data_IF_289188283187
#
_entry.id   IF_289188283187
#
_cell.length_a   1.000
_cell.length_b   1.000
_cell.length_c   1.000
_cell.angle_alpha   90.00
_cell.angle_beta   90.00
_cell.angle_gamma   90.00
#
_symmetry.space_group_name_H-M   'P 1'
#
loop_
_entity.id
_entity.type
_entity.pdbx_description
1 polymer ?
#
# COMPACT_ATOMS: atom_id res chain seq x y z
N UNK A 1 -6.85 -20.76 -16.77
CA UNK A 1 -7.30 -19.33 -16.15
C UNK A 1 -6.49 -19.50 -14.40
N UNK A 2 -5.16 -19.84 -14.63
CA UNK A 2 -4.68 -19.75 -13.49
C UNK A 2 -3.24 -19.10 -13.11
N UNK A 3 -3.38 -17.83 -12.84
CA UNK A 3 -2.62 -17.02 -12.90
C UNK A 3 -0.67 -17.10 -12.41
N UNK A 4 -0.78 -18.04 -11.39
CA UNK A 4 0.54 -18.58 -11.02
C UNK A 4 0.96 -19.23 -12.07
N UNK A 5 0.57 -20.58 -13.11
CA UNK A 5 0.67 -20.99 -13.94
C UNK A 5 1.61 -20.43 -14.84
N UNK A 6 0.83 -19.02 -15.45
CA UNK A 6 1.22 -17.95 -16.35
C UNK A 6 2.82 -17.37 -15.84
N UNK A 7 2.67 -17.08 -14.31
CA UNK A 7 3.87 -16.34 -13.87
C UNK A 7 4.94 -16.85 -13.48
N UNK A 8 4.92 -18.46 -13.67
CA UNK A 8 5.62 -19.42 -13.32
C UNK A 8 6.27 -19.84 -15.02
N UNK A 9 5.77 -19.47 -16.06
CA UNK A 9 6.06 -20.41 -17.72
C UNK A 9 6.22 -18.89 -18.54
N UNK A 10 5.34 -17.72 -18.07
CA UNK A 10 5.54 -16.48 -18.91
C UNK A 10 6.16 -15.55 -17.98
N UNK A 11 6.27 -15.54 -17.07
CA UNK A 11 6.88 -14.49 -15.82
C UNK A 11 5.86 -13.48 -15.55
N UNK A 12 6.40 -12.53 -14.47
CA UNK A 12 5.39 -11.58 -13.83
C UNK A 12 5.29 -10.45 -14.34
N UNK A 13 5.55 -9.77 -15.58
CA UNK A 13 4.42 -9.02 -16.64
C UNK A 13 3.67 -9.56 -17.14
N UNK A 14 3.10 -10.98 -17.78
CA UNK A 14 2.64 -11.94 -18.16
C UNK A 14 1.31 -12.06 -17.38
N UNK A 15 1.67 -12.31 -15.90
CA UNK A 15 0.79 -12.36 -15.16
C UNK A 15 0.22 -11.46 -14.89
N UNK A 16 0.42 -10.06 -14.42
CA UNK A 16 0.02 -8.83 -14.38
C UNK A 16 -0.72 -8.69 -15.32
N UNK A 17 -0.68 -9.10 -16.44
CA UNK A 17 -1.78 -8.85 -17.63
C UNK A 17 -2.91 -9.70 -17.73
N UNK A 18 -2.56 -10.83 -17.11
CA UNK A 18 -3.67 -11.55 -17.04
C UNK A 18 -4.75 -11.20 -16.09
N UNK A 19 -3.95 -10.58 -14.49
CA UNK A 19 -5.07 -10.08 -13.76
C UNK A 19 -6.11 -9.03 -14.39
N UNK A 20 -5.36 -7.97 -15.31
CA UNK A 20 -6.02 -6.67 -15.75
C UNK A 20 -7.22 -7.68 -16.61
N UNK A 21 -6.78 -8.55 -17.42
CA UNK A 21 -7.87 -8.78 -18.50
C UNK A 21 -8.97 -9.73 -17.71
N UNK A 22 -8.64 -10.79 -16.58
CA UNK A 22 -9.37 -11.19 -15.97
C UNK A 22 -9.93 -10.40 -15.30
N UNK A 23 -10.16 -9.54 -13.99
CA UNK A 23 -10.80 -8.75 -13.34
C UNK A 23 -11.41 -7.87 -15.01
N UNK A 24 -10.80 -7.29 -15.88
CA UNK A 24 -11.99 -6.45 -16.11
C UNK A 24 -13.18 -7.52 -17.08
N UNK A 25 -12.59 -8.16 -17.29
CA UNK A 25 -13.79 -9.41 -18.34
C UNK A 25 -14.99 -9.78 -17.26
N UNK A 26 -14.45 -10.34 -16.08
CA UNK A 26 -15.15 -10.66 -14.52
C UNK A 26 -16.24 -9.30 -14.61
N UNK A 27 -15.76 -8.09 -14.66
CA UNK A 27 -16.61 -6.92 -14.15
C UNK A 27 -17.57 -6.38 -15.20
N UNK A 28 -17.26 -6.53 -16.29
CA UNK A 28 -17.67 -6.25 -17.37
C UNK A 28 -19.01 -7.61 -17.84
N UNK A 29 -18.70 -8.91 -17.41
CA UNK A 29 -19.89 -9.53 -17.84
C UNK A 29 -20.83 -9.45 -16.44
N UNK A 30 -20.77 -9.25 -15.43
CA UNK A 30 -21.55 -8.43 -14.48
C UNK A 30 -21.89 -7.17 -14.82
N UNK A 31 -21.73 -6.22 -15.37
CA UNK A 31 -22.35 -4.99 -15.84
C UNK A 31 -21.73 -4.21 -15.08
N UNK A 32 -20.81 -4.52 -14.45
CA UNK A 32 -19.93 -2.89 -13.90
C UNK A 32 -19.27 -2.58 -14.46
N UNK A 33 -19.13 -0.96 -14.63
CA UNK A 33 -18.55 -0.33 -15.43
C UNK A 33 -17.09 0.21 -14.46
N UNK A 34 -15.62 -0.13 -14.53
CA UNK A 34 -14.79 -0.20 -13.53
C UNK A 34 -13.96 1.02 -14.29
N UNK A 35 -12.95 1.92 -14.18
CA UNK A 35 -12.07 2.75 -15.39
C UNK A 35 -10.68 1.89 -14.84
N UNK A 36 -10.18 1.68 -16.05
CA UNK A 36 -9.14 0.15 -16.18
C UNK A 36 -7.84 0.60 -15.07
N UNK A 37 -7.75 2.00 -14.68
CA UNK A 37 -6.67 2.60 -14.54
C UNK A 37 -6.38 2.18 -12.71
N UNK A 38 -8.01 2.06 -12.36
CA UNK A 38 -8.40 1.62 -11.11
C UNK A 38 -7.77 -0.33 -10.38
N UNK A 39 -7.68 -1.14 -11.82
CA UNK A 39 -7.66 -2.58 -12.08
C UNK A 39 -5.95 -3.00 -12.14
N UNK A 40 -5.51 -1.80 -12.80
CA UNK A 40 -4.15 -1.47 -13.35
C UNK A 40 -3.38 -1.46 -11.98
N UNK A 41 -3.75 -0.20 -10.88
CA UNK A 41 -3.31 -0.22 -9.68
C UNK A 41 -3.03 -1.43 -8.90
N UNK A 42 -4.32 -2.19 -8.80
CA UNK A 42 -4.72 -3.66 -8.04
C UNK A 42 -3.55 -4.70 -8.69
N UNK A 43 -3.76 -4.44 -9.93
CA UNK A 43 -2.09 -5.89 -10.39
C UNK A 43 -1.01 -4.96 -10.65
N UNK A 44 -0.21 -3.62 -10.26
CA UNK A 44 0.91 -3.59 -10.09
C UNK A 44 0.59 -3.62 -8.64
N UNK A 45 0.28 -3.77 -7.62
CA UNK A 45 0.14 -3.78 -6.29
C UNK A 45 0.57 -5.24 -5.96
N UNK A 46 -0.22 -6.25 -6.62
CA UNK A 46 -0.19 -7.70 -6.73
C UNK A 46 1.52 -8.28 -7.16
N UNK A 47 2.12 -7.60 -8.01
CA UNK A 47 2.60 -8.03 -8.64
C UNK A 47 4.57 -7.19 -8.57
N UNK A 48 4.36 -6.41 -8.03
CA UNK A 48 5.60 -5.13 -7.78
C UNK A 48 6.82 -5.97 -6.70
N UNK A 49 6.17 -7.31 -6.32
CA UNK A 49 7.52 -7.53 -5.83
C UNK A 49 8.37 -8.79 -6.61
N UNK A 50 7.88 -8.82 -7.50
CA UNK A 50 8.19 -9.79 -8.76
C UNK A 50 7.90 -10.99 -8.91
N UNK A 51 6.65 -11.39 -7.87
CA UNK A 51 6.46 -12.66 -7.12
C UNK A 51 4.25 -12.03 -7.33
N UNK A 52 3.78 -13.32 -8.11
CA UNK A 52 2.26 -12.83 -7.48
C UNK A 52 1.70 -12.98 -6.15
N UNK A 53 1.46 -11.63 -5.47
CA UNK A 53 1.38 -11.53 -4.22
C UNK A 53 0.04 -11.53 -3.92
N UNK A 54 -0.83 -12.10 -2.96
CA UNK A 54 -2.48 -11.79 -2.85
C UNK A 54 -2.81 -10.74 -1.82
N UNK A 55 -4.34 -9.91 -2.11
CA UNK A 55 -4.72 -9.31 -1.84
C UNK A 55 -5.07 -9.80 -0.36
N UNK A 56 -4.25 -9.51 0.71
CA UNK A 56 -4.59 -10.13 1.92
C UNK A 56 -3.68 -10.42 3.02
N UNK A 57 -3.70 -10.91 4.58
CA UNK A 57 -2.54 -10.93 5.52
C UNK A 57 -1.54 -11.68 5.22
N UNK A 58 -1.32 -13.04 4.11
CA UNK A 58 -0.34 -13.32 3.57
C UNK A 58 0.38 -13.01 2.63
N UNK A 59 -0.57 -11.94 2.04
CA UNK A 59 0.61 -11.04 0.86
C UNK A 59 0.48 -9.98 1.07
N UNK A 60 0.34 -8.69 0.13
CA UNK A 60 0.42 -7.20 0.12
C UNK A 60 0.25 -6.51 1.72
N UNK A 61 -0.87 -7.20 2.42
CA UNK A 61 -0.61 -6.22 4.25
C UNK A 61 0.01 -6.92 5.17
N UNK A 62 0.19 -8.05 4.75
CA UNK A 62 1.45 -8.65 5.78
C UNK A 62 2.50 -8.22 5.55
N UNK A 63 3.19 -7.50 4.36
CA UNK A 63 4.24 -7.18 4.47
C UNK A 63 4.71 -5.99 4.76
N UNK A 64 3.41 -5.25 5.32
CA UNK A 64 4.49 -3.60 5.35
C UNK A 64 4.99 -3.39 6.27
N UNK A 65 5.52 -2.64 6.09
CA UNK A 65 6.79 -2.27 6.94
C UNK A 65 6.68 -1.99 8.76
N UNK A 66 5.30 -0.84 8.79
CA UNK A 66 4.85 -0.83 9.94
C UNK A 66 4.47 -2.13 10.88
N UNK A 67 4.45 -1.99 12.28
CA UNK A 67 4.43 -2.91 13.27
C UNK A 67 2.96 -2.40 13.15
N UNK A 68 2.44 -1.26 13.45
CA UNK A 68 1.29 -0.96 13.83
C UNK A 68 0.09 -1.15 12.50
N UNK A 69 0.74 -1.12 11.45
CA UNK A 69 0.16 -1.44 10.66
C UNK A 69 -0.44 -2.66 10.00
N UNK A 70 0.42 -3.73 10.10
CA UNK A 70 0.41 -4.95 10.28
C UNK A 70 -0.31 -5.64 11.25
N UNK A 71 -0.38 -4.82 12.35
CA UNK A 71 -1.36 -5.63 13.61
C UNK A 71 -3.01 -4.93 13.51
N UNK A 72 -3.02 -3.95 12.67
CA UNK A 72 -4.27 -3.53 12.57
C UNK A 72 -5.23 -4.16 11.05
N UNK A 73 -4.66 -5.01 10.95
CA UNK A 73 -5.61 -5.55 9.50
C UNK A 73 -5.51 -7.18 10.14
N UNK A 74 -4.57 -8.04 10.81
CA UNK A 74 -5.81 -8.93 11.09
C UNK A 74 -4.19 -9.38 12.36
N UNK A 75 -4.88 -10.33 13.32
CA UNK A 75 -3.83 -11.27 14.18
C UNK A 75 -2.74 -10.23 15.05
N UNK A 76 -3.53 -9.27 14.98
CA UNK A 76 -3.12 -8.18 16.17
C UNK A 76 -1.96 -8.49 17.62
N UNK A 77 -2.15 -9.33 18.57
CA UNK A 77 -1.72 -10.13 19.41
C UNK A 77 -0.37 -10.28 19.11
N UNK A 78 -0.45 -11.35 17.55
CA UNK A 78 1.14 -12.38 17.46
C UNK A 78 1.93 -11.01 16.68
N UNK A 79 1.06 -9.87 15.83
CA UNK A 79 2.31 -9.33 15.19
C UNK A 79 3.17 -8.06 16.31
N UNK A 80 2.07 -7.76 17.49
CA UNK A 80 2.64 -7.12 18.48
C UNK A 80 3.79 -7.59 19.24
N UNK A 81 3.71 -8.89 19.92
CA UNK A 81 4.66 -9.99 20.49
C UNK A 81 5.85 -9.97 20.15
N UNK A 82 5.77 -10.67 18.55
CA UNK A 82 6.43 -10.82 17.42
C UNK A 82 7.84 -9.50 17.43
N UNK A 83 6.90 -8.78 17.38
CA UNK A 83 8.01 -7.09 17.51
C UNK A 83 8.20 -6.76 18.20
N UNK A 84 7.96 -7.00 19.61
CA UNK A 84 8.13 -6.69 20.94
C UNK A 84 9.39 -7.70 21.08
N UNK A 85 9.47 -9.02 20.40
CA UNK A 85 10.71 -10.01 20.79
C UNK A 85 11.80 -9.41 19.78
N UNK A 86 11.57 -9.03 19.17
CA UNK A 86 12.64 -8.62 17.93
C UNK A 86 13.24 -7.25 18.34
N UNK A 87 12.40 -6.47 19.14
CA UNK A 87 12.73 -4.96 19.70
C UNK A 87 12.20 -4.15 18.54
N UNK A 88 11.35 -4.35 17.45
CA UNK A 88 11.24 -3.63 16.32
C UNK A 88 10.79 -2.27 16.80
N UNK A 89 11.11 -1.28 16.13
CA UNK A 89 10.81 0.54 16.28
C UNK A 89 9.77 0.52 14.96
N UNK A 90 8.67 1.30 15.23
CA UNK A 90 7.96 1.78 14.29
C UNK A 90 8.38 3.34 14.05
N UNK A 91 8.44 3.38 12.40
CA UNK A 91 8.69 5.12 12.58
C UNK A 91 7.80 6.09 12.20
N UNK A 92 6.26 5.64 12.37
CA UNK A 92 5.55 6.32 12.29
C UNK A 92 5.51 7.00 10.63
N UNK A 93 5.96 6.51 9.84
CA UNK A 93 6.20 7.27 8.30
C UNK A 93 4.64 7.17 7.06
N UNK A 94 3.58 6.03 7.53
CA UNK A 94 3.05 6.05 6.82
C UNK A 94 1.61 5.84 7.31
N UNK A 95 0.44 5.92 6.53
CA UNK A 95 -0.74 6.44 7.05
C UNK A 95 -1.40 5.94 8.18
N UNK A 96 -1.28 4.62 8.29
CA UNK A 96 -2.60 3.45 9.37
C UNK A 96 -1.92 4.27 10.87
N UNK A 97 -0.36 4.10 10.74
CA UNK A 97 0.44 4.27 12.36
C UNK A 97 0.13 5.50 12.50
N UNK A 98 0.48 6.64 11.96
CA UNK A 98 0.05 8.01 12.64
C UNK A 98 -1.11 8.37 12.18
N UNK A 99 -2.55 7.47 11.94
CA UNK A 99 -3.85 7.84 12.47
C UNK A 99 -3.99 7.36 13.77
N UNK A 100 -3.60 6.39 14.33
CA UNK A 100 -3.57 5.73 15.35
C UNK A 100 -2.36 6.55 16.31
N UNK A 101 -1.82 7.19 15.99
CA UNK A 101 -0.49 7.80 17.19
C UNK A 101 -1.37 9.44 17.06
N UNK A 102 -2.59 9.95 16.14
CA UNK A 102 -3.13 10.90 15.95
C UNK A 102 -1.98 12.09 15.60
N UNK A 103 -0.95 11.60 14.58
CA UNK A 103 -0.34 12.84 14.35
C UNK A 103 -0.89 13.00 12.32
N UNK A 104 -0.55 13.93 11.88
CA UNK A 104 -1.05 14.20 10.54
C UNK A 104 -0.47 13.18 9.76
N UNK A 105 -1.19 12.68 8.98
CA UNK A 105 -0.91 11.97 7.69
C UNK A 105 -0.01 12.39 6.79
N UNK A 106 0.65 11.30 5.93
CA UNK A 106 2.04 12.16 5.22
C UNK A 106 1.57 11.96 3.77
N UNK A 107 0.00 12.52 3.69
CA UNK A 107 -1.06 12.37 2.38
C UNK A 107 -1.62 13.31 2.39
N UNK A 108 -1.37 13.53 0.75
CA UNK A 108 -2.70 14.72 0.45
C UNK A 108 -1.82 16.18 0.82
N UNK A 109 -2.89 17.17 1.66
CA UNK A 109 -2.55 18.01 2.47
C UNK A 109 -1.27 17.94 3.37
N UNK A 110 -1.43 16.72 4.30
CA UNK A 110 -0.03 16.84 5.16
C UNK A 110 1.21 16.50 4.55
N UNK A 111 1.17 16.03 2.75
CA UNK A 111 2.70 15.91 2.24
C UNK A 111 2.87 17.21 1.96
N UNK A 112 2.68 18.50 2.19
CA UNK A 112 3.22 19.34 2.28
C UNK A 112 3.25 20.17 3.47
N UNK A 113 4.54 21.34 4.16
CA UNK A 113 5.05 22.06 4.85
C UNK A 113 4.24 23.36 4.72
N UNK A 114 3.84 23.95 5.74
CA UNK A 114 3.67 25.57 5.32
C UNK A 114 4.70 26.09 6.09
N UNK A 115 5.32 27.13 5.53
CA UNK A 115 6.45 27.89 6.00
C UNK A 115 5.73 29.23 5.41
N UNK A 116 5.98 30.01 7.07
CA UNK A 116 5.40 31.68 7.22
C UNK A 116 7.05 32.17 6.97
N UNK A 117 7.01 32.85 5.71
CA UNK A 117 8.22 34.02 5.71
C UNK A 117 7.89 35.16 6.78
N UNK A 118 8.10 35.33 8.05
CA UNK A 118 8.56 36.78 9.05
C UNK A 118 9.19 37.73 8.13
N UNK A 119 7.98 38.96 7.44
CA UNK A 119 9.19 39.50 6.98
C UNK A 119 9.97 40.47 6.85
N UNK A 120 11.09 40.33 6.69
CA UNK A 120 12.23 41.34 7.33
C UNK A 120 11.81 42.71 7.40
N UNK A 121 11.57 43.16 8.91
CA UNK A 121 11.67 44.44 9.52
C UNK A 121 12.76 45.28 8.56
N UNK A 122 12.30 46.05 7.67
CA UNK A 122 13.30 47.04 7.12
C UNK A 122 13.74 47.86 7.87
N UNK A 123 15.23 47.48 8.23
CA UNK A 123 16.08 48.07 9.00
C UNK A 123 16.06 49.18 7.83
N UNK A 124 15.83 50.44 7.91
CA UNK A 124 16.31 51.40 7.12
C UNK A 124 16.27 52.82 8.45
N UNK A 125 17.61 53.01 8.88
CA UNK A 125 17.98 54.11 9.62
C UNK A 125 17.12 55.07 10.24
#
# INVERSE_FOLDING_TARGET
NNIHEIEEVLGIEAARNAIINEAVKTLEEQGLEVDLRHIMLVADMMTASGEVMQVGRHGVSGEKASVLARASFEITTKHLLDACIRGERDKLDGIIENVIAGQPIPLGTGSVELVMRRGEKGGTK
#
